data_IF_992843672505
#
_entry.id   IF_992843672505
#
_cell.length_a   1.000
_cell.length_b   1.000
_cell.length_c   1.000
_cell.angle_alpha   90.00
_cell.angle_beta   90.00
_cell.angle_gamma   90.00
#
_symmetry.space_group_name_H-M   'P 1'
#
loop_
_entity.id
_entity.type
_entity.pdbx_description
1 polymer ?
#
# COMPACT_ATOMS: atom_id res chain seq x y z
N UNK A 1 28.20 -25.12 7.55
CA UNK A 1 27.92 -24.31 7.16
C UNK A 1 26.18 -23.99 7.94
N UNK A 2 26.45 -23.17 8.92
CA UNK A 2 25.33 -23.60 9.91
C UNK A 2 24.10 -22.45 9.42
N UNK A 3 22.89 -23.50 9.06
CA UNK A 3 21.67 -22.50 8.89
C UNK A 3 21.34 -21.51 10.38
N UNK A 4 21.50 -20.42 10.21
CA UNK A 4 20.96 -18.92 11.01
C UNK A 4 19.44 -19.57 11.26
N UNK A 5 19.19 -20.33 11.97
CA UNK A 5 17.64 -20.74 12.46
C UNK A 5 17.04 -19.03 13.02
N UNK A 6 16.18 -19.25 11.93
CA UNK A 6 15.44 -17.37 12.05
C UNK A 6 14.50 -17.95 13.57
N UNK A 7 15.12 -17.30 14.72
CA UNK A 7 14.29 -17.91 15.94
C UNK A 7 12.89 -16.74 15.55
N UNK A 8 11.60 -17.66 16.26
CA UNK A 8 10.21 -16.79 15.58
C UNK A 8 10.31 -15.55 16.53
N UNK A 9 11.11 -15.52 17.67
CA UNK A 9 11.29 -14.02 18.42
C UNK A 9 11.69 -12.55 17.68
N UNK A 10 12.86 -13.42 16.95
CA UNK A 10 13.37 -11.96 16.18
C UNK A 10 12.35 -11.86 14.80
N UNK A 11 11.59 -11.96 14.28
CA UNK A 11 10.45 -11.95 13.06
C UNK A 11 9.33 -11.10 14.25
N UNK A 12 9.03 -11.76 15.50
CA UNK A 12 7.91 -10.71 16.10
C UNK A 12 8.13 -9.47 16.37
N UNK A 13 9.80 -9.57 16.54
CA UNK A 13 10.10 -7.87 17.05
C UNK A 13 10.46 -6.87 15.65
N UNK A 14 10.68 -7.69 14.40
CA UNK A 14 10.84 -6.92 13.17
C UNK A 14 9.19 -6.39 12.87
N UNK A 15 8.40 -7.32 12.97
CA UNK A 15 7.05 -6.85 12.55
C UNK A 15 6.20 -5.98 13.58
N UNK A 16 6.99 -6.52 15.06
CA UNK A 16 6.36 -4.57 16.00
C UNK A 16 7.12 -3.75 15.12
N UNK A 17 8.46 -3.48 15.41
CA UNK A 17 9.05 -2.66 14.61
C UNK A 17 8.88 -1.67 13.24
N UNK A 18 8.06 -2.52 12.16
CA UNK A 18 7.35 -1.97 11.49
C UNK A 18 6.11 -1.31 12.23
N UNK A 19 5.57 -1.56 12.67
CA UNK A 19 4.18 -1.39 13.23
C UNK A 19 4.54 0.24 14.45
N UNK A 20 6.33 0.23 14.43
CA UNK A 20 5.92 1.01 15.48
C UNK A 20 5.40 3.02 15.11
N UNK A 21 5.09 3.94 15.39
CA UNK A 21 4.31 5.28 15.14
C UNK A 21 5.45 5.83 15.30
N UNK A 22 5.58 7.20 14.95
CA UNK A 22 6.22 8.28 15.08
C UNK A 22 7.77 8.00 14.83
N UNK A 23 8.04 7.43 14.16
CA UNK A 23 9.30 7.29 14.29
C UNK A 23 9.99 7.48 13.17
N UNK A 24 11.46 8.65 13.34
CA UNK A 24 11.89 9.37 12.59
C UNK A 24 12.73 8.34 11.11
N UNK A 25 12.41 8.67 10.07
CA UNK A 25 13.29 7.54 9.02
C UNK A 25 14.63 7.00 9.39
N UNK A 26 15.82 8.07 9.65
CA UNK A 26 16.84 7.61 9.88
C UNK A 26 16.70 6.46 11.12
N UNK A 27 16.29 6.98 11.92
CA UNK A 27 15.90 5.59 13.08
C UNK A 27 15.32 4.53 13.16
N UNK A 28 14.82 4.66 12.02
CA UNK A 28 13.73 3.41 11.58
C UNK A 28 14.65 2.31 10.87
N UNK A 29 15.74 3.01 9.88
CA UNK A 29 16.75 2.46 9.30
C UNK A 29 17.92 1.87 10.20
N UNK A 30 17.93 2.67 10.97
CA UNK A 30 19.08 2.00 12.08
C UNK A 30 18.24 0.73 12.45
N UNK A 31 17.03 0.98 13.47
CA UNK A 31 16.54 0.18 13.84
C UNK A 31 16.15 -1.27 12.92
N UNK A 32 16.10 -1.17 12.13
CA UNK A 32 15.77 -2.19 10.94
C UNK A 32 17.40 -3.47 10.23
N UNK A 33 18.31 -2.24 10.78
CA UNK A 33 20.04 -2.92 10.14
C UNK A 33 20.13 -4.01 10.79
N UNK A 34 19.35 -4.33 12.18
CA UNK A 34 19.85 -4.86 12.94
C UNK A 34 19.44 -6.46 12.61
N UNK A 35 18.20 -6.52 11.89
CA UNK A 35 17.66 -7.93 10.82
C UNK A 35 18.07 -8.02 9.81
N UNK A 36 18.50 -9.41 10.03
CA UNK A 36 19.39 -9.99 8.59
C UNK A 36 17.92 -10.61 7.42
N UNK A 37 18.98 -10.83 6.12
CA UNK A 37 18.07 -10.50 5.31
C UNK A 37 16.89 -12.09 5.27
N UNK A 38 17.29 -13.21 6.45
CA UNK A 38 16.97 -14.32 6.64
C UNK A 38 15.11 -13.77 7.39
N UNK A 39 15.34 -13.03 8.11
CA UNK A 39 14.48 -12.78 9.06
C UNK A 39 13.12 -12.04 8.17
N UNK A 40 13.90 -11.09 7.62
CA UNK A 40 13.33 -10.06 6.72
C UNK A 40 12.14 -11.12 5.90
N UNK A 41 12.70 -11.87 5.04
CA UNK A 41 12.22 -13.40 4.22
C UNK A 41 10.94 -14.00 4.64
N UNK A 42 11.39 -14.10 6.19
CA UNK A 42 10.58 -15.04 6.77
C UNK A 42 9.29 -14.12 7.16
N UNK A 43 9.57 -12.91 7.70
CA UNK A 43 8.40 -12.35 8.02
C UNK A 43 7.49 -12.19 6.71
N UNK A 44 8.07 -11.59 5.70
CA UNK A 44 7.12 -11.56 4.44
C UNK A 44 6.18 -12.74 4.32
N UNK A 45 7.04 -14.22 4.61
CA UNK A 45 6.06 -14.76 3.76
C UNK A 45 5.73 -15.31 5.15
N UNK A 46 5.80 -15.72 6.64
CA UNK A 46 4.25 -15.09 6.99
C UNK A 46 3.38 -14.42 6.74
N UNK A 47 3.60 -13.61 7.11
CA UNK A 47 2.06 -12.12 6.62
C UNK A 47 1.88 -12.60 5.09
N UNK A 48 2.28 -12.94 4.16
CA UNK A 48 1.43 -13.47 3.35
C UNK A 48 0.65 -14.67 2.80
N UNK A 49 0.70 -15.32 4.19
CA UNK A 49 -0.01 -16.62 4.49
C UNK A 49 -0.82 -15.98 5.84
N UNK A 50 -0.78 -15.15 6.31
CA UNK A 50 -1.51 -15.06 7.13
C UNK A 50 -3.11 -14.02 6.82
N UNK A 51 -4.03 -14.96 6.74
CA UNK A 51 -5.56 -14.34 6.33
C UNK A 51 -6.08 -13.74 7.29
N UNK A 52 -5.91 -13.99 8.40
CA UNK A 52 -6.34 -13.29 9.71
C UNK A 52 -5.83 -13.54 11.04
N UNK A 53 -5.87 -12.02 12.09
CA UNK A 53 -6.19 -10.90 11.90
C UNK A 53 -4.69 -10.49 10.40
N UNK A 54 -5.61 -9.39 9.34
CA UNK A 54 -4.49 -9.25 8.53
C UNK A 54 -3.91 -8.15 9.34
N UNK A 55 -2.28 -7.72 8.18
CA UNK A 55 -1.07 -6.98 9.35
C UNK A 55 -2.27 -5.78 9.50
N UNK A 56 -2.00 -4.78 10.40
CA UNK A 56 -1.97 -3.58 10.21
C UNK A 56 -1.51 -2.40 9.31
N UNK A 57 -2.17 -1.52 9.15
CA UNK A 57 -1.49 -0.80 7.61
C UNK A 57 -0.24 -0.38 8.22
N UNK A 58 0.13 -0.36 9.21
CA UNK A 58 1.40 0.48 9.27
C UNK A 58 2.93 -0.44 9.35
N UNK A 59 2.31 -2.57 9.46
CA UNK A 59 3.14 -3.56 9.13
C UNK A 59 2.87 -3.06 7.80
N UNK A 60 1.87 -3.19 6.79
CA UNK A 60 2.01 -3.38 5.47
C UNK A 60 2.47 -1.89 4.86
N UNK A 61 2.37 -0.88 5.45
CA UNK A 61 3.22 -0.02 4.64
C UNK A 61 5.25 -0.01 5.30
N UNK A 62 5.19 -0.24 6.03
CA UNK A 62 6.53 -1.03 6.04
C UNK A 62 7.37 -2.01 5.42
N UNK A 63 6.57 -2.82 4.41
CA UNK A 63 7.10 -3.54 3.90
C UNK A 63 8.05 -3.62 2.58
N UNK A 64 7.88 -2.09 2.33
CA UNK A 64 8.98 -1.66 1.06
C UNK A 64 9.78 -1.49 1.91
N UNK A 65 10.15 -0.99 3.43
CA UNK A 65 11.81 -1.43 4.00
C UNK A 65 12.14 -2.59 4.18
N UNK A 66 11.77 -3.64 3.93
CA UNK A 66 12.28 -5.02 4.15
C UNK A 66 11.98 -5.94 2.53
N UNK A 67 11.74 -4.99 1.39
CA UNK A 67 11.52 -5.36 0.75
C UNK A 67 12.71 -5.38 -0.42
N UNK A 68 13.01 -7.08 -0.95
CA UNK A 68 13.79 -7.48 -1.61
C UNK A 68 14.02 -8.28 -2.71
N UNK A 69 14.96 -8.77 -3.56
CA UNK A 69 14.35 -10.03 -4.69
C UNK A 69 13.87 -11.27 -4.28
N UNK A 70 14.29 -11.35 -3.00
CA UNK A 70 13.85 -12.93 -2.72
C UNK A 70 12.54 -13.27 -2.26
N UNK A 71 12.13 -12.04 -1.54
CA UNK A 71 10.70 -11.56 -0.79
C UNK A 71 10.11 -11.10 -1.58
N UNK A 72 9.76 -10.27 -2.56
CA UNK A 72 9.31 -9.73 -3.65
C UNK A 72 8.28 -10.48 -4.05
N UNK A 73 7.89 -11.64 -3.71
CA UNK A 73 6.39 -12.28 -4.45
C UNK A 73 5.68 -12.45 -3.03
N UNK A 74 6.19 -12.57 -1.86
CA UNK A 74 5.30 -12.20 -0.67
C UNK A 74 5.11 -11.40 -0.01
N UNK A 75 6.10 -10.37 -0.43
CA UNK A 75 5.47 -8.64 0.21
C UNK A 75 4.17 -8.35 -0.99
N UNK A 76 4.75 -8.78 -2.36
CA UNK A 76 3.34 -8.38 -3.07
C UNK A 76 1.90 -9.31 -2.91
N UNK A 77 2.26 -10.82 -2.67
CA UNK A 77 1.30 -11.05 -2.13
C UNK A 77 0.57 -10.67 -1.04
N UNK A 78 1.54 -9.94 -0.14
CA UNK A 78 1.02 -9.68 1.77
C UNK A 78 0.09 -8.33 1.21
N UNK A 79 0.18 -7.09 -0.04
CA UNK A 79 -0.66 -5.98 -0.43
C UNK A 79 -1.68 -6.96 -1.46
N UNK A 80 -1.43 -7.68 -1.73
CA UNK A 80 -2.93 -8.28 -2.94
C UNK A 80 -4.12 -8.57 -1.93
N UNK A 81 -3.55 -9.14 -1.00
CA UNK A 81 -4.77 -9.72 0.14
C UNK A 81 -5.31 -8.29 1.33
N UNK A 82 -4.08 -7.40 1.29
CA UNK A 82 -4.36 -6.61 2.24
C UNK A 82 -5.21 -5.26 0.93
N UNK A 83 -5.66 -5.08 0.10
CA UNK A 83 -6.62 -4.32 -0.51
C UNK A 83 -7.76 -4.49 -0.02
N UNK A 84 -8.09 -5.66 0.69
CA UNK A 84 -9.72 -6.02 1.56
C UNK A 84 -9.59 -5.44 2.45
N UNK A 85 -8.40 -5.56 3.50
CA UNK A 85 -8.07 -5.13 4.37
C UNK A 85 -9.60 -3.95 5.49
N UNK A 86 -10.00 -4.52 6.36
CA UNK A 86 -11.19 -3.18 7.03
C UNK A 86 -10.03 -1.87 7.60
N UNK A 87 -8.76 -2.10 7.29
CA UNK A 87 -7.45 -1.04 7.56
C UNK A 87 -7.83 -0.47 6.43
N UNK A 88 -8.10 1.34 6.38
CA UNK A 88 -8.16 1.92 5.26
C UNK A 88 -6.33 2.11 5.08
N UNK A 89 -5.55 2.35 5.86
CA UNK A 89 -4.58 2.38 5.76
C UNK A 89 -3.47 1.37 5.23
N UNK A 90 -3.83 -0.12 5.58
CA UNK A 90 -3.44 -1.45 5.02
C UNK A 90 -3.79 -1.64 3.24
N UNK A 91 -4.93 -0.78 2.95
CA UNK A 91 -5.54 -0.64 1.74
C UNK A 91 -5.13 0.37 1.04
N UNK A 92 -4.64 1.58 1.40
CA UNK A 92 -3.78 2.54 1.12
C UNK A 92 -2.65 2.36 0.73
N UNK A 93 -1.69 1.84 1.49
CA UNK A 93 -0.35 1.09 1.78
C UNK A 93 -0.19 0.26 0.39
N UNK A 94 -0.97 -1.08 0.49
CA UNK A 94 -1.14 -1.89 -0.74
C UNK A 94 -1.03 -1.14 -2.39
N UNK A 95 -2.26 -0.53 -2.34
CA UNK A 95 -1.95 0.34 -3.76
C UNK A 95 -0.90 0.74 -4.05
N UNK A 96 -0.17 1.48 -3.36
CA UNK A 96 1.28 2.15 -3.51
C UNK A 96 2.40 1.45 -3.86
N UNK A 97 2.34 0.15 -2.98
CA UNK A 97 3.28 -1.13 -3.01
C UNK A 97 2.90 -1.38 -4.33
N UNK A 98 1.69 -2.19 -4.45
CA UNK A 98 1.85 -2.70 -5.45
C UNK A 98 1.95 -2.18 -7.43
N UNK A 99 1.73 -0.31 -6.98
CA UNK A 99 2.20 0.46 -8.69
C UNK A 99 3.81 0.58 -8.03
N UNK A 100 4.37 0.46 -7.24
CA UNK A 100 5.34 0.41 -6.74
C UNK A 100 6.03 -0.56 -7.57
N UNK A 101 5.98 -2.00 -6.97
CA UNK A 101 6.05 -2.97 -7.87
C UNK A 101 6.02 -3.40 -9.33
N UNK A 102 4.84 -2.29 -9.87
CA UNK A 102 4.89 -2.29 -11.34
C UNK A 102 4.09 -3.66 -11.53
N UNK A 103 3.08 -4.54 -10.29
CA UNK A 103 1.84 -5.16 -10.51
C UNK A 103 1.14 -4.86 -11.52
N UNK A 104 1.01 -5.88 -12.83
CA UNK A 104 0.53 -5.89 -13.82
C UNK A 104 -1.28 -5.57 -13.59
N UNK A 105 -1.55 -6.02 -12.58
CA UNK A 105 -3.00 -5.21 -12.60
C UNK A 105 -3.45 -4.60 -11.72
N UNK A 106 -2.57 -3.57 -11.30
CA UNK A 106 -2.52 -2.26 -10.63
C UNK A 106 -3.69 -1.35 -10.95
N UNK A 107 -4.07 -1.41 -12.63
CA UNK A 107 -4.70 -0.36 -12.80
C UNK A 107 -6.64 -1.06 -12.35
N UNK A 108 -6.98 -2.08 -12.67
CA UNK A 108 -8.01 -3.19 -11.98
C UNK A 108 -8.11 -2.87 -10.71
N UNK A 109 -6.76 -2.70 -9.72
CA UNK A 109 -6.65 -2.17 -8.68
C UNK A 109 -7.36 -0.70 -8.64
N UNK A 110 -6.92 -0.18 -8.95
CA UNK A 110 -7.11 1.48 -8.39
C UNK A 110 -8.71 1.61 -8.68
N UNK A 111 -9.38 1.28 -10.20
CA UNK A 111 -10.29 1.61 -10.51
C UNK A 111 -11.43 0.86 -9.11
N UNK A 112 -11.06 -0.16 -9.08
CA UNK A 112 -11.76 -0.95 -7.78
C UNK A 112 -11.97 0.17 -6.82
N UNK A 113 -10.99 0.43 -6.28
CA UNK A 113 -10.43 1.51 -5.56
C UNK A 113 -11.41 3.24 -5.46
N UNK A 114 -11.70 3.25 -6.45
CA UNK A 114 -12.78 4.59 -7.00
C UNK A 114 -13.80 4.74 -5.91
N UNK A 115 -14.07 3.48 -5.48
CA UNK A 115 -15.34 3.04 -4.44
C UNK A 115 -15.19 3.07 -3.51
N UNK A 116 -14.20 3.14 -2.39
CA UNK A 116 -13.78 3.06 -1.83
C UNK A 116 -14.25 4.11 -0.54
N UNK A 117 -14.66 3.77 1.17
CA UNK A 117 -15.76 4.82 1.22
C UNK A 117 -14.38 5.57 2.46
N UNK A 118 -12.50 5.37 2.43
CA UNK A 118 -11.66 6.45 3.26
C UNK A 118 -11.22 6.53 1.81
N UNK A 119 -10.92 8.39 1.82
CA UNK A 119 -10.69 9.50 0.98
C UNK A 119 -8.85 9.12 1.09
N UNK A 120 -8.42 8.75 1.89
CA UNK A 120 -7.16 8.13 1.76
C UNK A 120 -6.74 6.62 0.69
N UNK A 121 -7.72 6.56 0.62
CA UNK A 121 -7.37 5.17 -0.47
C UNK A 121 -8.35 5.88 -1.96
N UNK A 122 -9.10 6.47 -1.75
CA UNK A 122 -9.96 7.04 -2.89
C UNK A 122 -8.90 8.06 -3.56
N UNK A 123 -7.52 8.65 -3.04
CA UNK A 123 -6.78 9.92 -3.07
C UNK A 123 -5.68 8.72 -4.25
N UNK A 124 -5.22 7.56 -3.10
CA UNK A 124 -4.10 6.34 -3.56
C UNK A 124 -4.76 6.29 -5.36
N UNK A 125 -6.21 5.93 -5.30
CA UNK A 125 -6.59 5.44 -6.82
C UNK A 125 -6.43 6.12 -7.75
N UNK A 126 -6.70 7.14 -7.44
CA UNK A 126 -6.87 8.76 -8.55
C UNK A 126 -5.38 8.96 -8.75
N UNK A 127 -4.75 8.97 -7.49
CA UNK A 127 -3.48 9.29 -8.27
C UNK A 127 -3.00 8.42 -9.12
N UNK A 128 -2.81 6.97 -9.07
CA UNK A 128 -2.10 5.99 -9.99
C UNK A 128 -2.92 6.21 -10.84
N UNK A 129 -4.42 6.46 -11.06
CA UNK A 129 -5.20 6.80 -12.43
C UNK A 129 -4.09 7.66 -13.38
N UNK A 130 -4.10 9.01 -12.56
CA UNK A 130 -4.05 10.29 -13.08
C UNK A 130 -3.16 9.83 -14.47
N UNK A 131 -2.08 9.38 -13.61
CA UNK A 131 -0.60 9.01 -14.01
C UNK A 131 -0.92 8.52 -15.96
N UNK A 132 -2.05 7.73 -16.13
CA UNK A 132 -2.45 7.12 -16.90
C UNK A 132 -3.46 7.67 -17.55
N UNK A 133 -4.56 8.80 -17.32
CA UNK A 133 -5.72 9.56 -17.75
C UNK A 133 -5.53 9.73 -19.04
N UNK A 134 -4.20 10.46 -19.08
CA UNK A 134 -4.11 11.35 -20.40
C UNK A 134 -4.04 10.86 -21.73
N UNK A 135 -3.81 9.34 -21.63
CA UNK A 135 -3.73 8.88 -22.72
C UNK A 135 -4.73 7.57 -22.76
N UNK A 136 -5.55 7.12 -22.31
CA UNK A 136 -6.58 6.31 -22.05
C UNK A 136 -8.00 7.27 -21.78
N UNK A 137 -8.98 7.58 -22.14
CA UNK A 137 -10.12 8.01 -22.35
C UNK A 137 -10.84 7.28 -21.25
N UNK A 138 -11.01 6.22 -21.22
CA UNK A 138 -11.74 5.30 -20.28
C UNK A 138 -11.58 5.67 -18.86
N UNK A 139 -10.28 5.56 -19.22
CA UNK A 139 -9.30 6.22 -17.32
C UNK A 139 -9.97 7.37 -16.77
N UNK A 140 -9.88 8.25 -18.15
CA UNK A 140 -10.51 9.61 -18.16
C UNK A 140 -11.91 10.00 -17.82
N UNK A 141 -12.33 9.52 -18.60
CA UNK A 141 -14.22 9.56 -18.05
C UNK A 141 -13.74 8.97 -16.54
N UNK A 142 -13.43 7.73 -16.49
CA UNK A 142 -13.83 7.45 -14.58
C UNK A 142 -13.68 8.22 -13.61
N UNK A 143 -11.96 9.35 -13.73
CA UNK A 143 -12.22 10.16 -13.14
C UNK A 143 -12.23 11.10 -12.81
N UNK A 144 -13.15 11.89 -14.09
CA UNK A 144 -13.96 12.84 -13.84
C UNK A 144 -15.38 12.50 -13.64
N UNK A 145 -15.90 10.93 -13.46
CA UNK A 145 -16.92 11.02 -13.03
C UNK A 145 -16.70 10.71 -11.10
N UNK A 146 -15.09 10.51 -10.94
CA UNK A 146 -15.47 10.28 -9.79
C UNK A 146 -15.14 11.95 -9.03
N UNK A 147 -15.07 12.63 -9.99
CA UNK A 147 -14.99 14.25 -9.15
C UNK A 147 -16.12 14.74 -9.33
N UNK A 148 -16.99 14.38 -10.16
CA UNK A 148 -18.64 14.95 -10.36
C UNK A 148 -19.03 14.10 -8.83
N UNK A 149 -18.57 12.58 -8.79
CA UNK A 149 -19.73 12.16 -7.78
C UNK A 149 -19.17 13.12 -6.14
N UNK A 150 -18.05 13.21 -5.86
CA UNK A 150 -17.57 13.58 -4.63
C UNK A 150 -17.50 15.31 -4.81
N UNK A 151 -17.58 16.10 -5.49
CA UNK A 151 -17.23 17.56 -5.51
C UNK A 151 -17.75 18.21 -4.75
N UNK A 152 -18.84 17.72 -3.86
CA UNK A 152 -19.39 18.59 -2.55
C UNK A 152 -19.57 17.94 -1.26
N UNK A 153 -18.58 16.70 -1.49
CA UNK A 153 -18.48 16.03 0.02
C UNK A 153 -17.27 15.97 0.58
N UNK A 154 -17.51 16.77 1.68
CA UNK A 154 -16.47 17.80 2.94
C UNK A 154 -16.02 16.52 3.34
N UNK A 155 -16.32 14.94 2.95
CA UNK A 155 -15.42 14.03 3.33
C UNK A 155 -13.68 13.62 2.34
N UNK A 156 -14.11 13.66 1.38
CA UNK A 156 -13.11 13.45 0.38
C UNK A 156 -12.15 14.99 -0.02
N UNK A 157 -12.02 15.60 0.91
CA UNK A 157 -10.97 17.00 0.43
C UNK A 157 -9.45 16.28 -0.30
N UNK A 158 -8.90 15.56 0.14
CA UNK A 158 -7.88 15.11 -0.76
C UNK A 158 -7.68 14.40 -1.91
N UNK A 159 -9.00 13.58 -2.51
CA UNK A 159 -9.15 13.27 -3.18
C UNK A 159 -9.34 14.18 -4.88
N UNK A 160 -9.94 15.45 -4.24
CA UNK A 160 -11.11 16.24 -4.87
C UNK A 160 -9.85 17.49 -5.10
N UNK A 161 -8.79 17.53 -4.57
CA UNK A 161 -7.80 18.43 -4.51
C UNK A 161 -6.89 17.85 -5.51
N UNK A 162 -6.59 16.24 -5.77
CA UNK A 162 -5.68 15.91 -6.56
C UNK A 162 -6.35 15.78 -7.61
N UNK A 163 -7.69 15.65 -8.03
CA UNK A 163 -8.44 15.70 -9.40
C UNK A 163 -8.41 16.68 -10.12
N UNK A 164 -8.63 17.76 -9.14
CA UNK A 164 -8.84 19.20 -9.30
C UNK A 164 -7.68 20.25 -10.27
N UNK A 165 -5.98 19.44 -9.28
CA UNK A 165 -5.14 19.53 -9.98
C UNK A 165 -4.33 18.40 -10.95
N UNK A 166 -5.09 17.39 -11.29
CA UNK A 166 -4.48 17.03 -12.21
C UNK A 166 -5.98 17.46 -13.16
N UNK A 167 -6.38 17.81 -13.42
CA UNK A 167 -7.68 18.73 -14.49
C UNK A 167 -9.02 18.25 -14.90
N UNK A 168 -9.47 17.53 -13.78
CA UNK A 168 -10.64 16.93 -13.68
C UNK A 168 -11.27 17.42 -12.67
N UNK A 169 -12.22 18.35 -13.48
CA UNK A 169 -13.11 19.48 -12.64
C UNK A 169 -14.50 19.02 -12.52
N UNK A 170 -15.35 19.63 -11.83
CA UNK A 170 -16.71 18.77 -12.01
C UNK A 170 -17.32 20.10 -12.48
N UNK A 171 -18.27 19.40 -13.39
CA UNK A 171 -19.04 20.15 -14.58
C UNK A 171 -20.03 20.71 -13.67
#
# INVERSE_FOLDING_TARGET
MMATDVTPPRIAELEEELGTVDVNPIEREAALSKFDAQTRDALAAQLARRVAPPPAGRVVAGLALILSDRNRADVEAVYVLNLRSPDAGARRASLYGLDKLGHAAIIDFAVSALHDPDDGVLDAACWILSQRGKNDERIGALLQNTADAHRDDPRFPMSNALLEGAGYRPE
#
